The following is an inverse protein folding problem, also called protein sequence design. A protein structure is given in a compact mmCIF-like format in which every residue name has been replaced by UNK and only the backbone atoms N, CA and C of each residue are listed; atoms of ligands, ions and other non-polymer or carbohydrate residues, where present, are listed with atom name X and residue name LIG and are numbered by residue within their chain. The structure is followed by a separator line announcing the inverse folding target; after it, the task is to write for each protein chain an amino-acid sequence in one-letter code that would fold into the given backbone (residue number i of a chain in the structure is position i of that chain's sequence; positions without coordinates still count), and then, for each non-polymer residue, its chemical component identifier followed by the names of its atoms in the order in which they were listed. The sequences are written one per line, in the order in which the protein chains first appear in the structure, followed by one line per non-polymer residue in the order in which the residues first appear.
data_IF_091302861579
#
_entry.id   IF_091302861579
#
_cell.length_a   1.000
_cell.length_b   1.000
_cell.length_c   1.000
_cell.angle_alpha   90.00
_cell.angle_beta   90.00
_cell.angle_gamma   90.00
#
_symmetry.space_group_name_H-M   'P 1'
#
loop_
_entity.id
_entity.type
_entity.pdbx_description
1 polymer ?
#
# COMPACT_ATOMS: atom_id res chain seq x y z
N UNK A 1 -7.29 55.78 -37.57
CA UNK A 1 -6.87 54.57 -36.68
C UNK A 1 -8.01 54.90 -35.46
N UNK A 2 -9.57 55.41 -35.94
CA UNK A 2 -10.52 55.03 -35.15
C UNK A 2 -11.23 54.31 -35.49
N UNK A 3 -11.53 53.73 -36.67
CA UNK A 3 -12.06 52.77 -37.35
C UNK A 3 -12.04 51.49 -36.60
N UNK A 4 -10.94 50.39 -36.03
CA UNK A 4 -10.92 49.63 -35.65
C UNK A 4 -11.58 49.20 -34.10
N UNK A 5 -11.60 50.34 -33.21
CA UNK A 5 -12.01 50.04 -32.33
C UNK A 5 -13.78 50.22 -32.32
N UNK A 6 -14.49 50.71 -33.21
CA UNK A 6 -15.97 50.50 -33.35
C UNK A 6 -16.34 49.33 -33.38
N UNK A 7 -15.34 48.36 -34.56
CA UNK A 7 -16.41 47.18 -34.80
C UNK A 7 -15.80 45.74 -33.81
N UNK A 8 -14.64 46.52 -32.94
CA UNK A 8 -14.36 45.13 -31.64
C UNK A 8 -15.66 45.41 -30.52
N UNK A 9 -15.99 46.68 -30.72
CA UNK A 9 -17.35 47.09 -29.49
C UNK A 9 -18.18 46.00 -29.99
N UNK A 10 -18.45 46.05 -31.60
CA UNK A 10 -20.03 45.15 -32.12
C UNK A 10 -19.77 43.91 -32.09
N UNK A 11 -18.56 43.51 -32.17
CA UNK A 11 -18.34 41.81 -31.63
C UNK A 11 -18.44 41.32 -30.28
N UNK A 12 -17.73 42.29 -29.68
CA UNK A 12 -18.15 41.94 -27.85
C UNK A 12 -19.70 42.26 -27.76
N UNK A 13 -20.65 42.43 -28.31
CA UNK A 13 -21.92 43.40 -27.18
C UNK A 13 -22.98 41.41 -28.04
N UNK A 14 -22.04 41.46 -29.27
CA UNK A 14 -23.02 40.38 -30.10
C UNK A 14 -22.93 38.59 -29.61
N UNK A 15 -21.86 38.28 -28.68
CA UNK A 15 -21.12 37.43 -28.02
C UNK A 15 -22.01 37.14 -26.48
N UNK A 16 -22.60 37.85 -25.73
CA UNK A 16 -23.01 38.12 -24.63
C UNK A 16 -25.14 37.78 -24.40
N UNK A 17 -25.37 37.12 -25.78
CA UNK A 17 -26.79 36.97 -25.75
C UNK A 17 -27.05 35.68 -26.08
N UNK A 18 -26.25 34.54 -26.27
CA UNK A 18 -26.26 33.51 -26.49
C UNK A 18 -25.99 32.29 -25.29
N UNK A 19 -26.60 32.68 -24.61
CA UNK A 19 -26.13 31.91 -23.46
C UNK A 19 -27.43 31.74 -22.36
N UNK A 20 -28.55 31.54 -22.71
CA UNK A 20 -29.63 31.45 -21.86
C UNK A 20 -30.59 30.72 -22.93
N UNK A 21 -30.10 29.26 -23.19
CA UNK A 21 -30.99 27.98 -23.08
C UNK A 21 -30.77 27.38 -21.69
N UNK A 22 -31.83 27.65 -20.98
CA UNK A 22 -31.76 26.90 -19.93
C UNK A 22 -32.93 25.56 -20.39
N UNK A 23 -31.79 24.30 -20.90
CA UNK A 23 -32.72 23.03 -21.69
C UNK A 23 -33.22 22.60 -19.80
N UNK A 24 -34.43 22.98 -19.48
CA UNK A 24 -35.18 22.00 -18.36
C UNK A 24 -35.13 20.78 -19.05
N UNK A 25 -34.43 20.03 -18.61
CA UNK A 25 -34.62 18.28 -18.40
C UNK A 25 -36.14 18.17 -17.75
N UNK A 26 -37.30 17.79 -18.41
CA UNK A 26 -38.24 17.44 -17.95
C UNK A 26 -38.50 15.57 -17.03
N UNK A 27 -37.77 15.69 -16.29
CA UNK A 27 -38.10 14.28 -15.93
C UNK A 27 -38.94 13.52 -15.60
N UNK A 28 -38.90 12.79 -17.17
CA UNK A 28 -39.85 11.49 -17.28
C UNK A 28 -39.92 10.66 -15.76
N UNK A 29 -40.96 10.43 -15.45
CA UNK A 29 -41.38 9.31 -14.18
C UNK A 29 -41.11 8.06 -14.90
N UNK A 30 -40.27 7.16 -14.12
CA UNK A 30 -39.71 5.90 -14.80
C UNK A 30 -40.56 5.38 -14.23
N UNK A 31 -42.09 4.77 -14.66
CA UNK A 31 -43.04 3.52 -13.96
C UNK A 31 -41.52 2.94 -13.41
N UNK A 32 -41.69 2.21 -12.02
CA UNK A 32 -41.16 0.53 -11.61
C UNK A 32 -39.94 0.86 -11.24
N UNK A 33 -39.53 1.86 -10.92
CA UNK A 33 -38.16 1.82 -10.17
C UNK A 33 -38.24 1.20 -8.89
N UNK A 34 -37.75 -0.08 -8.44
CA UNK A 34 -37.74 -0.61 -7.36
C UNK A 34 -37.20 0.57 -6.00
N UNK A 35 -38.10 0.20 -5.08
CA UNK A 35 -38.02 1.25 -3.89
C UNK A 35 -36.48 1.16 -3.53
N UNK A 36 -35.62 2.44 -2.68
CA UNK A 36 -34.86 2.09 -2.44
C UNK A 36 -34.32 1.52 -1.61
N UNK A 37 -33.39 0.03 -2.02
CA UNK A 37 -32.90 -0.30 -0.52
C UNK A 37 -32.23 -0.17 -0.11
N UNK A 38 -32.92 -0.30 1.30
CA UNK A 38 -31.96 0.10 2.36
C UNK A 38 -30.68 -0.60 2.76
N UNK A 39 -29.78 -0.19 2.03
CA UNK A 39 -28.31 -0.40 2.01
C UNK A 39 -27.82 -0.13 3.47
N UNK A 40 -27.44 -0.43 4.27
CA UNK A 40 -27.07 -0.76 5.81
C UNK A 40 -25.82 0.34 5.85
N UNK A 41 -25.94 1.04 6.07
CA UNK A 41 -25.07 2.49 6.27
C UNK A 41 -23.77 1.51 6.76
N UNK A 42 -22.64 1.27 6.11
CA UNK A 42 -21.67 0.81 7.04
C UNK A 42 -21.01 2.38 7.75
N UNK A 43 -21.32 2.46 9.06
CA UNK A 43 -20.55 3.53 10.22
C UNK A 43 -19.17 2.93 9.57
N UNK A 44 -18.16 3.92 9.18
CA UNK A 44 -16.94 3.64 8.96
C UNK A 44 -16.19 3.11 10.92
N UNK A 45 -16.30 1.99 11.28
CA UNK A 45 -15.27 1.86 12.35
C UNK A 45 -14.11 2.92 12.79
N UNK A 46 -14.46 3.83 13.38
CA UNK A 46 -13.23 5.17 13.57
C UNK A 46 -12.37 4.45 14.80
N UNK A 47 -11.87 3.30 14.77
CA UNK A 47 -11.01 2.35 15.31
C UNK A 47 -9.77 2.66 14.65
N UNK A 48 -8.94 3.38 15.44
CA UNK A 48 -7.87 4.10 14.58
C UNK A 48 -6.92 2.87 14.38
N UNK A 49 -6.20 3.37 12.98
CA UNK A 49 -5.39 1.50 12.37
C UNK A 49 -5.11 1.53 13.49
N UNK A 50 -4.30 0.05 13.69
CA UNK A 50 -3.46 -0.24 15.05
C UNK A 50 -1.31 0.17 14.40
N UNK A 51 -1.75 0.29 13.06
CA UNK A 51 -0.30 0.43 12.25
C UNK A 51 -0.31 1.60 11.77
N UNK A 52 0.29 3.23 11.84
CA UNK A 52 0.58 4.29 10.75
C UNK A 52 2.03 3.87 9.99
N UNK A 53 1.80 4.74 9.10
CA UNK A 53 2.96 4.84 8.15
C UNK A 53 4.28 5.18 8.68
N UNK A 54 4.05 5.78 9.29
CA UNK A 54 5.56 6.32 10.32
C UNK A 54 5.75 5.62 11.80
N UNK A 55 5.33 4.62 11.26
CA UNK A 55 5.21 3.76 12.63
C UNK A 55 6.19 2.93 12.49
N UNK A 56 7.21 1.86 13.32
CA UNK A 56 8.44 1.12 14.05
C UNK A 56 7.55 -0.11 14.43
N UNK A 57 7.49 -1.15 13.81
CA UNK A 57 7.23 -2.34 14.10
C UNK A 57 8.28 -3.50 13.69
N UNK A 58 7.67 -4.63 14.47
CA UNK A 58 8.90 -6.01 14.50
C UNK A 58 7.97 -7.17 14.68
N UNK A 59 6.67 -7.42 15.11
CA UNK A 59 5.56 -8.43 15.58
C UNK A 59 5.77 -9.08 14.01
N UNK A 60 5.30 -10.12 14.18
CA UNK A 60 4.13 -11.16 12.66
C UNK A 60 2.98 -10.36 12.89
N UNK A 61 2.23 -10.22 13.21
CA UNK A 61 1.03 -9.06 13.11
C UNK A 61 0.84 -7.60 12.27
N UNK A 62 1.42 -6.82 12.96
CA UNK A 62 1.86 -5.63 12.61
C UNK A 62 2.87 -5.39 11.45
N UNK A 63 3.47 -6.40 11.40
CA UNK A 63 4.64 -5.96 9.81
C UNK A 63 3.57 -6.39 8.75
N UNK A 64 2.84 -7.46 8.95
CA UNK A 64 2.43 -8.21 8.35
C UNK A 64 0.83 -7.44 7.51
N UNK A 65 0.33 -6.52 8.55
CA UNK A 65 -1.02 -5.70 8.58
C UNK A 65 0.18 -4.05 7.69
N UNK A 66 1.11 -3.86 8.25
CA UNK A 66 2.00 -2.93 7.62
C UNK A 66 1.69 -2.70 6.02
N UNK A 67 2.40 -4.44 5.40
CA UNK A 67 2.62 -4.58 4.21
C UNK A 67 1.44 -4.33 3.62
N UNK A 68 0.12 -5.20 4.15
CA UNK A 68 -0.74 -5.06 3.50
C UNK A 68 -1.28 -3.99 3.21
N UNK A 69 -1.10 -2.81 4.02
CA UNK A 69 -1.88 -1.51 4.08
C UNK A 69 -1.04 -0.63 2.81
N UNK A 70 0.36 -0.50 2.97
CA UNK A 70 1.40 0.19 2.66
C UNK A 70 2.13 -0.25 1.54
N UNK A 71 2.11 -1.34 1.04
CA UNK A 71 2.99 -2.36 0.15
C UNK A 71 4.59 -2.13 0.28
N UNK A 72 5.16 -1.73 1.43
CA UNK A 72 6.56 -1.67 1.78
C UNK A 72 6.77 -1.87 3.22
N UNK A 73 7.82 -2.26 3.22
CA UNK A 73 8.75 -2.43 5.11
C UNK A 73 8.70 -1.25 5.96
N UNK A 74 8.00 -0.82 7.01
CA UNK A 74 8.34 -0.62 7.94
C UNK A 74 9.96 0.31 7.84
N UNK A 75 9.91 1.20 8.19
CA UNK A 75 11.21 2.41 8.15
C UNK A 75 12.30 2.04 9.20
N UNK A 76 11.96 0.53 9.98
CA UNK A 76 12.92 0.60 11.04
C UNK A 76 13.66 -0.97 10.25
N UNK A 77 13.40 -1.25 8.93
CA UNK A 77 13.75 -2.33 8.31
C UNK A 77 14.80 -1.41 7.29
N UNK A 78 16.22 -2.37 7.27
CA UNK A 78 17.69 -2.11 6.46
C UNK A 78 17.99 -3.04 6.25
N UNK A 79 18.22 -2.66 4.92
CA UNK A 79 18.85 -3.82 4.12
C UNK A 79 20.44 -4.40 4.69
N UNK A 80 20.73 -6.18 4.44
CA UNK A 80 21.91 -6.72 4.69
C UNK A 80 23.23 -5.95 3.86
N UNK A 81 23.01 -4.74 3.16
CA UNK A 81 24.34 -4.13 2.77
C UNK A 81 24.21 -3.13 3.53
N UNK A 82 23.22 -2.40 3.53
CA UNK A 82 23.01 -1.01 4.56
C UNK A 82 23.79 -1.53 6.26
N UNK A 83 23.20 -2.81 6.85
CA UNK A 83 23.81 -3.31 8.16
C UNK A 83 25.33 -3.54 8.07
N UNK A 84 25.76 -4.34 6.87
CA UNK A 84 27.07 -4.92 6.77
C UNK A 84 28.41 -3.26 6.59
N UNK A 85 27.41 -1.99 6.02
CA UNK A 85 28.17 -0.56 5.96
C UNK A 85 28.44 0.20 7.13
N UNK A 86 27.69 -0.68 8.19
CA UNK A 86 27.40 -0.59 9.80
C UNK A 86 28.59 -1.49 11.04
N UNK A 87 29.25 -2.26 9.86
CA UNK A 87 30.39 -3.29 10.68
C UNK A 87 29.20 -4.36 11.03
N UNK A 88 27.88 -5.00 10.65
CA UNK A 88 27.29 -5.71 11.18
C UNK A 88 28.03 -7.31 9.93
N UNK A 89 28.38 -8.04 10.89
CA UNK A 89 28.94 -9.46 10.02
C UNK A 89 27.56 -10.75 10.22
N UNK A 90 26.88 -10.32 10.89
CA UNK A 90 26.10 -11.34 11.35
C UNK A 90 25.24 -11.33 12.56
N UNK A 91 24.52 -12.10 13.05
CA UNK A 91 24.23 -12.05 14.68
C UNK A 91 23.05 -10.81 14.95
N UNK A 92 23.44 -10.73 15.77
CA UNK A 92 22.08 -9.67 16.16
C UNK A 92 22.55 -8.41 15.63
N UNK A 93 21.77 -7.52 14.93
CA UNK A 93 21.65 -6.16 14.73
C UNK A 93 21.69 -4.71 15.83
N UNK A 94 21.12 -5.03 17.10
CA UNK A 94 21.03 -4.09 17.91
C UNK A 94 22.49 -3.54 18.05
N UNK A 95 23.69 -3.79 18.14
CA UNK A 95 24.95 -3.01 18.55
C UNK A 95 25.33 -1.86 17.20
N UNK A 96 24.43 -2.61 15.86
CA UNK A 96 25.09 -1.58 14.98
C UNK A 96 23.63 -0.85 14.22
N UNK A 97 22.57 -1.27 14.41
CA UNK A 97 21.25 -0.04 14.12
C UNK A 97 20.28 -0.71 15.51
N UNK A 98 20.15 -0.22 16.16
CA UNK A 98 19.23 -0.84 17.71
C UNK A 98 18.36 -0.15 17.08
N UNK A 99 16.71 -1.20 17.53
CA UNK A 99 15.98 -1.24 17.19
C UNK A 99 15.54 -1.15 15.65
N UNK A 100 16.82 -1.69 14.91
CA UNK A 100 16.26 -2.12 13.21
C UNK A 100 16.28 -3.79 12.81
N UNK A 101 15.51 -3.96 12.02
CA UNK A 101 15.61 -5.20 11.95
C UNK A 101 16.11 -5.23 10.03
N UNK A 102 16.86 -6.76 9.60
CA UNK A 102 17.15 -6.76 8.42
C UNK A 102 15.92 -6.56 7.37
N UNK A 103 15.59 -6.10 6.19
CA UNK A 103 14.56 -6.87 5.47
C UNK A 103 14.98 -6.01 3.75
N UNK A 104 13.69 -6.18 3.36
CA UNK A 104 14.04 -5.95 1.50
C UNK A 104 14.90 -6.57 0.55
N UNK A 105 15.24 -7.85 1.31
CA UNK A 105 15.82 -8.54 0.14
C UNK A 105 15.33 -9.30 -0.47
N UNK A 106 15.81 -9.88 -1.84
CA UNK A 106 14.99 -10.51 -2.73
C UNK A 106 14.91 -11.79 -1.99
N UNK A 107 13.59 -12.94 -2.17
CA UNK A 107 13.33 -14.14 -1.70
C UNK A 107 13.71 -15.08 -3.38
N UNK A 108 14.07 -15.44 -3.62
CA UNK A 108 13.77 -16.70 -4.53
C UNK A 108 13.03 -17.42 -4.95
N UNK A 109 12.41 -17.94 -3.85
CA UNK A 109 11.64 -19.19 -3.96
C UNK A 109 12.11 -20.30 -5.00
N UNK A 110 13.43 -20.51 -4.38
CA UNK A 110 13.68 -21.75 -5.46
C UNK A 110 13.46 -23.18 -5.31
N UNK A 111 12.67 -23.15 -4.25
CA UNK A 111 12.37 -24.59 -3.76
C UNK A 111 10.52 -24.83 -4.32
N UNK A 112 9.88 -23.59 -4.94
CA UNK A 112 8.98 -23.21 -5.50
C UNK A 112 7.49 -23.76 -4.36
N UNK A 113 7.77 -23.16 -3.25
CA UNK A 113 6.87 -23.13 -2.18
C UNK A 113 6.38 -22.19 -2.07
N UNK A 114 5.90 -21.00 -2.99
CA UNK A 114 5.43 -19.76 -2.69
C UNK A 114 4.78 -20.05 -4.34
N UNK A 115 3.70 -19.58 -4.82
CA UNK A 115 3.03 -19.66 -5.90
C UNK A 115 3.66 -18.24 -7.23
N UNK A 116 3.93 -19.45 -8.09
CA UNK A 116 4.66 -18.27 -8.94
C UNK A 116 3.65 -17.71 -9.98
N UNK A 117 3.45 -16.28 -10.91
CA UNK A 117 3.35 -15.81 -11.42
C UNK A 117 4.19 -15.25 -12.42
N UNK A 118 4.02 -14.75 -13.77
CA UNK A 118 4.37 -13.92 -14.46
C UNK A 118 4.69 -12.45 -13.83
N UNK A 119 5.71 -12.18 -13.38
CA UNK A 119 6.11 -10.60 -13.19
C UNK A 119 5.94 -10.01 -11.51
N UNK A 120 5.62 -11.43 -10.90
CA UNK A 120 5.80 -11.98 -9.58
C UNK A 120 7.19 -11.63 -9.18
N UNK A 121 7.09 -10.97 -7.68
CA UNK A 121 8.67 -10.77 -6.78
C UNK A 121 8.76 -11.51 -5.82
N UNK A 122 9.32 -11.71 -4.98
CA UNK A 122 9.35 -11.48 -3.18
C UNK A 122 10.75 -11.01 -2.96
N UNK A 123 9.90 -10.79 -1.59
CA UNK A 123 10.73 -9.56 -0.69
C UNK A 123 10.49 -10.30 0.52
N UNK A 124 12.02 -10.43 1.66
CA UNK A 124 12.05 -10.68 2.36
C UNK A 124 12.20 -9.98 3.73
N UNK A 125 11.63 -9.97 4.80
CA UNK A 125 12.26 -9.27 5.97
C UNK A 125 12.08 -10.31 7.71
N UNK A 126 13.16 -10.05 8.31
CA UNK A 126 13.25 -10.46 9.36
C UNK A 126 12.14 -10.17 10.54
N UNK A 127 11.46 -11.35 11.69
CA UNK A 127 10.68 -10.87 12.68
C UNK A 127 10.89 -11.68 13.82
N UNK A 128 10.73 -10.54 14.64
CA UNK A 128 11.08 -10.88 16.26
C UNK A 128 12.21 -10.59 16.37
N UNK A 129 13.13 -9.92 16.10
CA UNK A 129 14.44 -9.39 15.72
C UNK A 129 15.14 -8.95 17.08
N UNK A 130 13.83 -7.45 17.46
CA UNK A 130 13.88 -6.58 18.23
C UNK A 130 14.82 -7.28 19.85
N UNK A 131 15.79 -6.81 20.37
CA UNK A 131 16.24 -7.25 21.51
C UNK A 131 17.26 -8.87 21.62
N UNK A 132 17.24 -9.08 20.44
CA UNK A 132 17.76 -10.57 20.65
C UNK A 132 19.24 -10.93 19.80
N UNK A 133 19.63 -11.98 20.22
CA UNK A 133 21.16 -11.78 20.21
C UNK A 133 21.58 -12.69 19.07
N UNK A 134 19.91 -12.81 18.24
CA UNK A 134 20.55 -13.49 16.58
C UNK A 134 19.12 -12.98 16.05
N UNK A 135 19.11 -13.16 13.97
CA UNK A 135 17.87 -13.32 13.81
C UNK A 135 16.79 -13.82 14.19
N UNK A 136 17.28 -15.56 14.26
CA UNK A 136 16.51 -16.38 14.26
C UNK A 136 15.62 -16.51 13.25
N UNK A 137 14.89 -17.60 13.48
CA UNK A 137 13.70 -18.42 11.96
C UNK A 137 13.04 -17.54 11.28
N UNK A 138 12.50 -17.11 12.19
CA UNK A 138 11.35 -16.04 11.85
C UNK A 138 11.33 -15.28 10.54
N UNK A 139 10.94 -15.36 9.61
CA UNK A 139 10.27 -14.32 8.67
C UNK A 139 8.74 -14.04 7.86
N UNK A 140 8.63 -12.60 7.25
CA UNK A 140 7.94 -12.80 6.47
C UNK A 140 8.18 -12.49 5.10
N UNK A 141 7.72 -13.36 4.19
CA UNK A 141 7.89 -13.08 2.91
C UNK A 141 6.41 -12.47 1.93
N UNK A 142 6.67 -11.23 1.20
CA UNK A 142 5.57 -10.73 0.30
C UNK A 142 6.20 -10.68 -1.00
N UNK A 143 4.94 -10.68 -1.75
CA UNK A 143 4.89 -10.24 -3.16
C UNK A 143 4.86 -8.95 -3.64
N UNK A 144 4.88 -8.34 -4.95
CA UNK A 144 4.65 -7.48 -5.54
C UNK A 144 2.97 -7.27 -5.76
N UNK A 145 2.19 -8.17 -5.96
CA UNK A 145 0.95 -8.29 -5.73
C UNK A 145 0.10 -8.77 -5.01
N UNK A 146 0.82 -8.37 -3.35
CA UNK A 146 -0.09 -8.45 -2.53
C UNK A 146 -0.12 -9.50 -1.83
N UNK A 147 0.50 -11.07 -1.56
CA UNK A 147 0.58 -12.07 -1.02
C UNK A 147 1.73 -11.80 -0.25
N UNK A 148 1.14 -12.25 1.53
CA UNK A 148 2.13 -12.00 2.35
C UNK A 148 1.70 -13.37 3.15
N UNK A 149 3.46 -13.81 3.05
CA UNK A 149 3.39 -15.20 3.62
C UNK A 149 4.27 -14.88 4.98
N UNK A 150 4.14 -15.88 6.22
CA UNK A 150 4.87 -16.13 7.42
C UNK A 150 5.32 -17.28 7.25
N UNK A 151 6.78 -17.41 8.03
CA UNK A 151 7.39 -18.44 7.88
C UNK A 151 8.42 -18.67 9.83
N UNK A 152 8.19 -19.50 10.70
CA UNK A 152 8.92 -19.92 12.14
C UNK A 152 10.07 -20.43 11.46
N UNK A 153 10.40 -21.51 10.48
CA UNK A 153 10.81 -22.36 10.40
C UNK A 153 12.30 -22.20 9.67
N UNK A 154 12.63 -21.11 9.07
CA UNK A 154 13.39 -20.58 8.27
C UNK A 154 13.24 -21.19 6.76
N UNK A 155 12.28 -21.13 6.36
CA UNK A 155 11.43 -21.26 5.15
C UNK A 155 11.28 -22.67 4.86
N UNK A 156 11.26 -23.78 5.36
CA UNK A 156 10.77 -25.16 5.13
C UNK A 156 9.14 -25.29 5.14
N UNK A 157 8.44 -24.16 5.91
CA UNK A 157 6.87 -23.97 5.37
C UNK A 157 6.43 -22.51 5.50
N UNK A 158 5.10 -22.08 4.85
CA UNK A 158 4.85 -20.80 5.14
C UNK A 158 3.26 -20.72 5.59
N UNK A 159 2.81 -20.22 5.81
CA UNK A 159 1.35 -19.53 6.25
C UNK A 159 1.17 -18.06 5.61
N UNK A 160 -0.25 -18.82 4.73
CA UNK A 160 -0.53 -17.39 4.15
C UNK A 160 -1.22 -15.87 5.07
N UNK A 161 -0.83 -15.20 5.27
CA UNK A 161 -1.39 -14.15 5.79
C UNK A 161 -2.42 -12.87 5.28
N UNK A 162 -1.97 -12.57 4.08
CA UNK A 162 -2.51 -11.93 3.51
C UNK A 162 -2.50 -12.00 1.75
N UNK A 163 -3.47 -11.39 1.48
CA UNK A 163 -3.85 -12.03 0.06
C UNK A 163 -4.83 -13.50 -0.27
N UNK A 164 -4.73 -13.71 -1.81
CA UNK A 164 -5.62 -14.59 -2.03
C UNK A 164 -5.29 -15.07 -3.69
N UNK A 165 -5.80 -15.72 -4.23
CA UNK A 165 -5.45 -16.15 -5.95
C UNK A 165 -6.65 -15.79 -6.50
#
# INVERSE_FOLDING_TARGET
MKLTKRLLALVLTLLLVASSFACAAQLVPVPNAPDPVDLPVYEADDTPCPVSEDGEYWTKDDVALYIHLYGHLPKNYISKSKAQSLGWEGGSLEPYAPGCSIGGGRFGNYEGLLPTKKGRTYTECDIDTRGKKSRGAKRIVFSNDGLIYYTDDHYESFTLLYGGE
#
